data_IF_938260258358
#
_entry.id   IF_938260258358
#
_cell.length_a   1.000
_cell.length_b   1.000
_cell.length_c   1.000
_cell.angle_alpha   90.00
_cell.angle_beta   90.00
_cell.angle_gamma   90.00
#
_symmetry.space_group_name_H-M   'P 1'
#
loop_
_entity.id
_entity.type
_entity.pdbx_description
1 polymer ?
#
# COMPACT_ATOMS: atom_id res chain seq x y z
N UNK A 1 45.52 -54.39 -0.91
CA UNK A 1 44.70 -53.55 -0.97
C UNK A 1 44.68 -52.48 0.13
N UNK A 2 45.08 -51.82 0.51
CA UNK A 2 45.85 -50.90 1.58
C UNK A 2 45.66 -49.64 1.28
N UNK A 3 46.07 -49.22 -0.29
CA UNK A 3 46.48 -47.52 -0.66
C UNK A 3 45.33 -46.53 -1.18
N UNK A 4 44.07 -47.48 -1.15
CA UNK A 4 43.20 -46.44 -2.30
C UNK A 4 42.21 -46.11 -0.75
N UNK A 5 41.95 -46.33 -0.09
CA UNK A 5 41.11 -45.98 0.81
C UNK A 5 41.59 -44.48 1.97
N UNK A 6 42.55 -44.61 1.97
CA UNK A 6 43.68 -42.92 1.89
C UNK A 6 43.48 -42.15 1.28
N UNK A 7 43.38 -41.71 0.46
CA UNK A 7 43.17 -40.27 -0.32
C UNK A 7 41.78 -39.92 -0.55
N UNK A 8 40.49 -40.40 0.28
CA UNK A 8 39.18 -39.83 0.22
C UNK A 8 38.97 -39.34 1.40
N UNK A 9 40.13 -39.34 2.36
CA UNK A 9 39.86 -38.95 3.49
C UNK A 9 39.91 -37.55 3.86
N UNK A 10 41.00 -37.40 2.84
CA UNK A 10 41.73 -35.83 2.87
C UNK A 10 41.07 -34.70 2.34
N UNK A 11 39.72 -34.50 1.80
CA UNK A 11 38.84 -33.87 0.84
C UNK A 11 37.62 -33.36 2.07
N UNK A 12 37.74 -33.61 3.02
CA UNK A 12 36.73 -33.13 3.57
C UNK A 12 36.93 -31.65 4.92
N UNK A 13 38.01 -30.86 4.11
CA UNK A 13 37.87 -29.47 4.90
C UNK A 13 36.26 -28.69 4.24
N UNK A 14 35.19 -28.30 4.83
CA UNK A 14 34.26 -27.18 4.02
C UNK A 14 35.24 -25.93 3.88
N UNK A 15 35.53 -26.14 2.30
CA UNK A 15 35.91 -24.94 1.72
C UNK A 15 34.81 -24.05 1.53
N UNK A 16 35.52 -22.80 1.98
CA UNK A 16 34.48 -21.25 1.36
C UNK A 16 34.91 -21.08 -0.10
N UNK A 17 34.11 -20.39 -0.62
CA UNK A 17 32.56 -20.50 -0.32
C UNK A 17 32.36 -22.29 -0.32
N UNK A 18 30.71 -21.88 0.35
CA UNK A 18 30.00 -22.97 0.68
C UNK A 18 29.25 -24.26 -0.70
N UNK A 19 29.83 -25.03 -0.89
CA UNK A 19 28.37 -26.07 -2.12
C UNK A 19 27.38 -25.84 -1.75
N UNK A 20 26.93 -24.77 -2.41
CA UNK A 20 25.20 -24.10 -3.04
C UNK A 20 24.56 -25.44 -3.51
N UNK A 21 25.02 -26.32 -4.25
CA UNK A 21 24.04 -27.44 -4.94
C UNK A 21 23.56 -28.27 -4.18
N UNK A 22 23.39 -27.78 -2.33
CA UNK A 22 22.86 -28.84 -1.80
C UNK A 22 21.55 -28.20 -1.62
N UNK A 23 21.21 -26.78 -2.03
CA UNK A 23 20.17 -25.63 -1.71
C UNK A 23 18.81 -26.41 -2.37
N UNK A 24 18.05 -27.04 -2.60
CA UNK A 24 16.83 -26.99 -2.88
C UNK A 24 15.59 -25.57 -3.29
N UNK A 25 15.12 -25.79 -4.71
CA UNK A 25 14.35 -24.19 -4.51
C UNK A 25 13.29 -24.76 -3.89
N UNK A 26 12.73 -26.16 -3.32
CA UNK A 26 11.80 -26.36 -3.34
C UNK A 26 11.05 -25.66 -1.48
N UNK A 27 11.69 -25.26 -0.70
CA UNK A 27 11.63 -24.81 0.62
C UNK A 27 12.45 -23.42 0.60
N UNK A 28 11.25 -21.89 0.54
CA UNK A 28 11.79 -21.24 0.62
C UNK A 28 11.69 -20.97 1.83
N UNK A 29 11.28 -21.63 2.55
CA UNK A 29 11.43 -21.23 4.30
C UNK A 29 13.08 -21.65 4.54
N UNK A 30 13.37 -22.42 3.80
CA UNK A 30 14.82 -22.80 4.11
C UNK A 30 16.05 -22.02 3.67
N UNK A 31 15.77 -21.34 2.54
CA UNK A 31 16.81 -20.25 2.29
C UNK A 31 17.17 -19.25 3.30
N UNK A 32 16.14 -18.47 4.11
CA UNK A 32 15.61 -17.63 5.17
C UNK A 32 16.82 -18.17 6.32
N UNK A 33 16.67 -19.16 6.55
CA UNK A 33 17.00 -19.99 7.39
C UNK A 33 18.63 -20.60 7.42
N UNK A 34 18.44 -21.34 6.23
CA UNK A 34 20.15 -21.17 5.10
C UNK A 34 21.05 -19.69 5.45
N UNK A 35 20.21 -18.78 4.83
CA UNK A 35 21.40 -17.24 4.96
C UNK A 35 21.58 -16.76 6.64
N UNK A 36 20.83 -17.25 7.40
CA UNK A 36 20.66 -16.79 9.11
C UNK A 36 22.02 -17.90 9.48
N UNK A 37 21.44 -19.37 9.15
CA UNK A 37 23.25 -20.21 9.28
C UNK A 37 24.69 -19.56 9.03
N UNK A 38 25.17 -19.45 7.18
CA UNK A 38 25.52 -18.73 6.41
C UNK A 38 25.92 -16.98 7.59
N UNK A 39 25.17 -16.23 7.69
CA UNK A 39 25.73 -15.32 8.22
C UNK A 39 26.70 -15.26 9.42
N UNK A 40 26.10 -16.64 10.73
CA UNK A 40 26.18 -17.20 11.65
C UNK A 40 27.49 -17.65 11.40
N UNK A 41 27.99 -18.17 10.18
CA UNK A 41 28.96 -18.78 10.28
C UNK A 41 30.72 -18.44 10.46
N UNK A 42 31.30 -18.67 11.68
CA UNK A 42 33.06 -18.28 11.52
C UNK A 42 33.57 -18.51 10.37
N UNK A 43 33.77 -19.34 9.16
CA UNK A 43 34.22 -19.64 8.14
C UNK A 43 34.35 -18.51 7.14
N UNK A 44 33.30 -17.82 7.15
CA UNK A 44 32.67 -17.01 6.54
C UNK A 44 33.75 -15.87 6.44
N UNK A 45 34.32 -14.89 5.47
CA UNK A 45 34.90 -13.61 5.64
C UNK A 45 33.80 -12.40 6.14
N UNK A 46 34.48 -11.47 7.02
CA UNK A 46 33.29 -10.60 7.89
C UNK A 46 32.98 -9.23 7.09
N UNK A 47 32.77 -9.78 5.75
CA UNK A 47 32.06 -8.60 5.02
C UNK A 47 31.14 -9.46 4.19
N UNK A 48 31.71 -11.17 4.14
CA UNK A 48 29.94 -11.54 3.43
C UNK A 48 29.41 -11.84 4.32
N UNK A 49 29.33 -11.71 5.95
CA UNK A 49 28.37 -12.13 6.91
C UNK A 49 27.94 -10.78 7.00
N UNK A 50 28.50 -9.52 6.84
CA UNK A 50 27.62 -8.48 7.44
C UNK A 50 26.88 -8.56 6.17
N UNK A 51 27.02 -8.82 4.59
CA UNK A 51 26.46 -8.55 3.79
C UNK A 51 24.93 -9.28 4.05
N UNK A 52 25.15 -10.63 4.03
CA UNK A 52 23.66 -11.86 4.28
C UNK A 52 23.35 -11.03 5.42
N UNK A 53 23.92 -10.68 6.82
CA UNK A 53 23.05 -9.94 7.81
C UNK A 53 21.91 -9.01 7.32
N UNK A 54 22.27 -8.35 6.23
CA UNK A 54 21.83 -6.80 5.68
C UNK A 54 20.46 -8.02 4.89
N UNK A 55 20.92 -8.71 4.20
CA UNK A 55 20.19 -9.38 3.23
C UNK A 55 18.77 -10.02 4.07
N UNK A 56 19.04 -10.55 5.18
CA UNK A 56 18.01 -11.35 6.22
C UNK A 56 17.34 -10.18 6.70
N UNK A 57 17.98 -9.22 7.44
CA UNK A 57 17.20 -8.09 7.46
C UNK A 57 15.88 -7.13 6.83
N UNK A 58 16.43 -6.95 5.58
CA UNK A 58 15.70 -6.44 4.95
C UNK A 58 14.67 -7.30 4.32
N UNK A 59 14.72 -8.67 4.01
CA UNK A 59 13.85 -10.01 3.90
C UNK A 59 13.02 -9.63 4.62
N UNK A 60 13.23 -9.83 6.42
CA UNK A 60 12.45 -9.37 7.29
C UNK A 60 11.40 -8.57 7.35
N UNK A 61 12.07 -7.66 6.90
CA UNK A 61 11.60 -5.89 6.85
C UNK A 61 10.11 -6.41 5.82
N UNK A 62 10.89 -6.66 4.71
CA UNK A 62 9.82 -7.42 3.52
C UNK A 62 8.45 -8.08 3.86
N UNK A 63 9.17 -9.43 4.69
CA UNK A 63 8.11 -9.92 4.79
C UNK A 63 6.69 -9.80 6.42
N UNK A 64 7.70 -8.66 7.23
CA UNK A 64 7.08 -8.24 8.20
C UNK A 64 5.43 -7.10 7.48
N UNK A 65 5.95 -6.51 6.14
CA UNK A 65 5.23 -5.11 5.93
C UNK A 65 4.16 -6.25 4.94
N UNK A 66 4.70 -7.24 4.36
CA UNK A 66 3.44 -8.06 3.20
C UNK A 66 2.39 -8.70 4.46
N UNK A 67 2.52 -9.14 5.77
CA UNK A 67 2.03 -9.60 6.80
C UNK A 67 1.23 -8.33 7.17
N UNK A 68 1.53 -7.48 7.09
CA UNK A 68 0.87 -5.83 7.67
C UNK A 68 0.01 -6.19 6.72
N UNK A 69 0.02 -5.93 5.76
CA UNK A 69 -0.49 -5.86 4.23
C UNK A 69 -1.91 -6.13 4.26
N UNK A 70 -1.20 -8.08 4.11
CA UNK A 70 -2.45 -9.08 4.20
C UNK A 70 -3.05 -8.96 5.61
N UNK A 71 -3.51 -8.87 6.74
CA UNK A 71 -4.00 -8.48 7.81
C UNK A 71 -5.11 -7.32 7.59
N UNK A 72 -4.31 -5.86 6.65
CA UNK A 72 -5.29 -4.80 6.70
C UNK A 72 -6.18 -5.33 5.27
N UNK A 73 -5.78 -6.02 4.35
CA UNK A 73 -6.29 -6.41 3.37
C UNK A 73 -7.95 -7.28 3.74
N UNK A 74 -7.23 -8.10 4.79
CA UNK A 74 -8.72 -9.12 5.69
C UNK A 74 -9.61 -8.37 6.15
N UNK A 75 -9.24 -7.37 7.18
CA UNK A 75 -9.83 -6.47 7.86
C UNK A 75 -10.88 -5.88 6.15
N UNK A 76 -10.43 -5.07 5.15
CA UNK A 76 -11.27 -4.39 4.18
C UNK A 76 -11.99 -5.17 3.84
N UNK A 77 -12.19 -6.49 3.51
CA UNK A 77 -12.95 -7.42 2.83
C UNK A 77 -13.78 -7.78 3.72
N UNK A 78 -13.69 -7.57 5.59
CA UNK A 78 -14.58 -7.78 6.17
C UNK A 78 -15.68 -6.72 6.73
N UNK A 79 -14.68 -5.74 5.99
CA UNK A 79 -15.99 -4.11 5.79
C UNK A 79 -16.62 -3.84 4.81
N UNK A 80 -16.01 -4.15 3.61
CA UNK A 80 -16.85 -4.28 2.48
C UNK A 80 -18.06 -5.47 2.34
N UNK A 81 -17.72 -6.80 3.31
CA UNK A 81 -19.03 -7.78 3.25
C UNK A 81 -20.17 -6.52 4.49
N UNK A 82 -19.88 -6.22 5.35
CA UNK A 82 -21.00 -5.32 5.85
C UNK A 82 -21.45 -4.70 5.05
N UNK A 83 -20.89 -3.93 4.95
CA UNK A 83 -21.58 -3.01 3.56
C UNK A 83 -22.40 -2.82 2.65
N UNK A 84 -21.96 -4.33 1.96
CA UNK A 84 -22.67 -5.07 1.07
C UNK A 84 -23.90 -5.74 1.36
N UNK A 85 -23.55 -5.92 2.66
CA UNK A 85 -25.05 -6.46 3.71
C UNK A 85 -26.37 -5.27 3.47
N UNK A 86 -25.10 -4.43 4.40
CA UNK A 86 -26.08 -3.39 4.51
C UNK A 86 -27.00 -2.43 3.30
N UNK A 87 -26.18 -2.23 1.97
CA UNK A 87 -26.73 -1.87 0.73
C UNK A 87 -28.22 -2.99 0.37
N UNK A 88 -27.74 -4.37 0.41
CA UNK A 88 -28.65 -5.16 0.19
C UNK A 88 -30.16 -5.14 0.76
N UNK A 89 -30.27 -4.78 2.21
CA UNK A 89 -30.79 -4.58 3.20
C UNK A 89 -31.33 -3.49 3.19
N UNK A 90 -30.64 -2.69 2.47
CA UNK A 90 -31.52 -1.19 2.29
C UNK A 90 -32.00 -1.28 1.21
N UNK A 91 -31.96 -1.75 0.21
CA UNK A 91 -32.73 -1.78 -1.35
C UNK A 91 -34.02 -2.45 -0.90
N UNK A 92 -33.82 -3.77 -0.25
CA UNK A 92 -34.80 -4.82 0.08
C UNK A 92 -36.11 -3.80 0.43
N UNK A 93 -35.67 -3.02 1.74
CA UNK A 93 -36.51 -2.26 2.73
C UNK A 93 -37.24 -1.08 1.61
N UNK A 94 -36.33 -0.39 0.39
CA UNK A 94 -37.17 0.41 -0.37
C UNK A 94 -37.88 -0.07 -1.39
N UNK A 95 -37.73 -1.51 -1.61
CA UNK A 95 -38.92 -2.15 -2.75
C UNK A 95 -40.17 -2.75 -1.91
N UNK A 96 -40.08 -2.87 -0.48
CA UNK A 96 -41.07 -3.54 0.42
C UNK A 96 -42.36 -1.54 0.32
N UNK A 97 -41.25 -1.02 0.82
CA UNK A 97 -41.65 0.37 0.96
C UNK A 97 -42.42 0.70 -0.34
N UNK A 98 -42.07 0.40 -1.59
CA UNK A 98 -42.70 0.66 -2.78
C UNK A 98 -44.02 0.30 -3.37
N UNK A 99 -43.93 -0.95 -2.44
CA UNK A 99 -45.22 -2.04 -2.83
C UNK A 99 -46.30 -1.40 -1.67
N UNK A 100 -45.77 -1.04 -0.44
CA UNK A 100 -47.10 -0.65 0.10
C UNK A 100 -47.39 0.49 -0.09
N UNK A 101 -46.53 1.47 -1.13
CA UNK A 101 -47.35 2.48 -1.63
C UNK A 101 -48.54 2.23 -2.74
N UNK A 102 -47.90 1.21 -3.64
CA UNK A 102 -48.65 0.49 -4.37
C UNK A 102 -50.11 0.29 -3.91
N UNK A 103 -49.66 -0.77 -2.69
CA UNK A 103 -50.90 -1.43 -2.03
C UNK A 103 -52.01 -0.12 -1.17
N UNK A 104 -51.73 1.17 -1.03
CA UNK A 104 -51.89 2.10 -0.05
C UNK A 104 -52.93 2.84 -1.38
N UNK A 105 -52.40 2.95 -2.46
CA UNK A 105 -52.70 3.44 -4.00
C UNK A 105 -54.21 2.48 -4.16
N UNK A 106 -53.66 1.23 -4.52
CA UNK A 106 -54.98 0.51 -4.70
C UNK A 106 -56.29 0.27 -3.69
N UNK A 107 -56.12 0.88 -2.56
CA UNK A 107 -57.23 0.20 -1.49
C UNK A 107 -57.58 1.78 -1.45
N UNK A 108 -57.02 3.10 -1.75
CA UNK A 108 -57.81 4.72 -1.90
C UNK A 108 -58.76 4.60 -3.18
N UNK A 109 -58.05 3.92 -4.37
CA UNK A 109 -58.96 3.77 -6.10
C UNK A 109 -60.45 3.03 -4.84
N UNK A 110 -59.84 1.79 -4.24
CA UNK A 110 -61.43 0.83 -4.31
C UNK A 110 -62.19 1.62 -3.28
N UNK A 111 -61.76 2.40 -2.50
CA UNK A 111 -62.89 3.32 -1.28
C UNK A 111 -63.44 4.10 -2.41
N UNK A 112 -62.67 5.57 -3.47
CA UNK A 112 -63.29 6.31 -3.89
C UNK A 112 -63.95 5.48 -5.33
N UNK A 113 -63.97 4.22 -5.73
CA UNK A 113 -65.01 3.60 -6.31
C UNK A 113 -66.43 3.09 -5.33
N UNK A 114 -66.26 2.38 -4.33
CA UNK A 114 -67.54 2.61 -3.23
C UNK A 114 -67.69 3.78 -2.67
N UNK A 115 -67.40 4.95 -3.11
CA UNK A 115 -68.03 6.07 -2.28
C UNK A 115 -69.22 6.61 -3.60
N UNK A 116 -68.24 6.45 -4.87
CA UNK A 116 -68.95 6.70 -6.02
C UNK A 116 -70.43 6.07 -6.13
N UNK A 117 -69.92 4.98 -5.81
CA UNK A 117 -71.53 3.76 -5.70
C UNK A 117 -71.91 4.33 -4.87
N UNK A 118 -72.19 4.15 -3.54
CA UNK A 118 -72.95 4.97 -2.69
C UNK A 118 -74.05 6.05 -3.16
N UNK A 119 -73.26 7.11 -3.29
CA UNK A 119 -73.50 8.59 -4.44
C UNK A 119 -74.64 8.28 -5.22
N UNK A 120 -73.86 6.77 -6.42
CA UNK A 120 -75.18 6.35 -7.44
C UNK A 120 -76.21 6.25 -6.84
N UNK A 121 -76.30 5.03 -5.81
CA UNK A 121 -77.15 4.40 -4.72
C UNK A 121 -78.25 5.44 -4.35
N UNK A 122 -77.85 6.32 -3.59
CA UNK A 122 -78.41 7.13 -2.98
C UNK A 122 -79.31 8.20 -4.02
N UNK A 123 -78.58 8.80 -5.32
CA UNK A 123 -79.13 9.63 -6.28
C UNK A 123 -80.13 9.12 -6.88
N UNK A 124 -79.94 7.50 -7.26
CA UNK A 124 -81.42 6.86 -7.84
C UNK A 124 -82.56 6.30 -6.69
N UNK A 125 -82.33 6.34 -5.22
CA UNK A 125 -83.10 6.05 -4.03
C UNK A 125 -83.92 7.49 -3.51
N UNK A 126 -83.17 8.74 -3.95
CA UNK A 126 -84.09 10.24 -3.98
C UNK A 126 -84.95 10.23 -4.89
N UNK A 127 -85.45 9.02 -5.39
CA UNK A 127 -86.72 9.08 -6.63
C UNK A 127 -87.45 8.03 -6.06
N UNK A 128 -87.48 7.84 -4.81
CA UNK A 128 -88.69 6.50 -4.54
C UNK A 128 -88.66 6.36 -2.97
N UNK A 129 -89.66 7.02 -2.24
CA UNK A 129 -90.98 6.64 -1.35
C UNK A 129 -90.14 6.43 0.02
N UNK A 130 -91.43 6.85 1.05
CA UNK A 130 -91.39 7.68 2.70
C UNK A 130 -91.19 6.62 3.60
N UNK A 131 -91.01 5.18 3.10
CA UNK A 131 -90.89 4.40 4.39
C UNK A 131 -89.45 3.98 4.72
N UNK A 132 -88.44 4.81 4.40
CA UNK A 132 -87.24 4.66 5.03
C UNK A 132 -86.44 4.79 5.98
N UNK A 133 -87.36 5.33 6.96
CA UNK A 133 -86.44 5.85 8.51
C UNK A 133 -85.86 4.40 9.10
N UNK A 134 -86.47 3.46 8.94
CA UNK A 134 -86.07 2.24 10.01
C UNK A 134 -84.25 1.86 9.19
N UNK A 135 -85.06 1.82 7.82
CA UNK A 135 -83.97 1.11 6.82
C UNK A 135 -82.58 2.05 6.26
N UNK A 136 -82.94 3.73 6.80
CA UNK A 136 -82.03 4.87 7.02
C UNK A 136 -81.25 4.86 8.53
N UNK A 137 -81.20 4.38 9.42
CA UNK A 137 -80.89 3.72 10.32
C UNK A 137 -80.10 3.20 10.74
N UNK A 138 -80.38 1.60 10.35
CA UNK A 138 -79.62 0.57 10.07
C UNK A 138 -78.90 0.87 8.55
N UNK A 139 -78.35 2.08 7.56
CA UNK A 139 -77.56 2.27 6.98
C UNK A 139 -76.41 3.17 7.55
N UNK A 140 -77.09 4.12 8.71
CA UNK A 140 -76.23 5.22 9.26
C UNK A 140 -75.32 4.50 10.41
N UNK A 141 -76.41 3.33 10.84
CA UNK A 141 -74.93 2.65 11.66
C UNK A 141 -74.23 2.14 11.22
N UNK A 142 -74.15 1.34 9.86
CA UNK A 142 -73.32 0.54 9.11
C UNK A 142 -72.40 1.22 8.43
N UNK A 143 -72.65 2.67 8.48
CA UNK A 143 -71.92 3.79 7.52
C UNK A 143 -70.82 3.78 8.94
N UNK A 144 -71.35 4.22 9.65
CA UNK A 144 -70.82 4.34 11.45
C UNK A 144 -69.66 3.81 11.70
N UNK A 145 -70.32 1.99 11.34
CA UNK A 145 -68.93 1.25 11.85
C UNK A 145 -68.23 1.41 10.83
N UNK A 146 -68.77 1.51 9.66
CA UNK A 146 -67.35 1.33 8.32
C UNK A 146 -66.27 2.78 8.36
N UNK A 147 -67.04 4.13 9.25
CA UNK A 147 -66.28 5.15 9.85
C UNK A 147 -65.14 4.56 10.26
N UNK A 148 -65.58 4.06 11.71
CA UNK A 148 -64.68 3.39 12.50
C UNK A 148 -64.04 3.06 12.21
N UNK A 149 -63.92 1.62 11.83
CA UNK A 149 -63.47 0.91 10.48
C UNK A 149 -61.94 1.57 9.74
N UNK A 150 -62.35 2.54 8.78
CA UNK A 150 -61.84 3.34 7.92
C UNK A 150 -60.71 4.30 8.88
N UNK A 151 -60.79 4.82 9.70
CA UNK A 151 -60.15 5.68 10.93
C UNK A 151 -59.22 4.50 11.88
N UNK A 152 -59.85 3.25 11.87
CA UNK A 152 -58.95 2.55 12.74
C UNK A 152 -57.21 1.95 11.39
N UNK A 153 -57.73 1.77 10.15
CA UNK A 153 -57.21 1.40 9.31
C UNK A 153 -56.08 2.87 8.54
N UNK A 154 -56.58 3.39 9.32
CA UNK A 154 -55.70 5.24 9.04
C UNK A 154 -54.67 5.07 10.09
N UNK A 155 -55.25 4.90 11.14
CA UNK A 155 -54.21 5.80 12.41
C UNK A 155 -53.21 4.04 12.14
N UNK A 156 -53.50 3.35 11.73
CA UNK A 156 -52.38 1.81 11.61
C UNK A 156 -51.24 1.98 10.34
N UNK A 157 -52.00 3.07 9.06
CA UNK A 157 -51.12 3.20 8.43
C UNK A 157 -50.69 4.62 8.37
N UNK A 158 -50.75 5.63 9.24
CA UNK A 158 -50.30 6.63 9.77
C UNK A 158 -48.86 6.04 10.75
N UNK A 159 -49.41 4.86 11.54
CA UNK A 159 -48.52 4.37 12.66
C UNK A 159 -47.21 4.00 11.84
N UNK A 160 -47.45 3.10 10.73
CA UNK A 160 -46.68 2.23 9.66
C UNK A 160 -45.87 3.29 9.24
N UNK A 161 -46.20 4.27 8.42
CA UNK A 161 -45.24 5.38 8.33
C UNK A 161 -44.73 6.25 8.98
N UNK A 162 -44.57 5.98 10.17
CA UNK A 162 -44.33 7.27 11.46
C UNK A 162 -43.24 5.84 11.84
N UNK A 163 -43.10 4.51 11.67
CA UNK A 163 -42.10 3.71 11.99
C UNK A 163 -41.13 3.90 10.86
N UNK A 164 -41.36 3.55 9.25
CA UNK A 164 -40.33 3.59 8.21
C UNK A 164 -39.98 5.09 8.34
N UNK A 165 -40.37 6.04 8.56
CA UNK A 165 -39.52 7.19 8.40
C UNK A 165 -38.85 7.39 9.60
N UNK A 166 -39.01 6.45 10.84
CA UNK A 166 -38.03 6.68 11.99
C UNK A 166 -36.96 5.64 11.47
N UNK A 167 -37.03 4.15 10.85
CA UNK A 167 -36.33 3.43 10.29
C UNK A 167 -35.28 4.01 9.35
N UNK A 168 -35.83 5.30 8.47
CA UNK A 168 -35.56 6.13 7.36
C UNK A 168 -33.72 7.35 7.72
N UNK A 169 -34.75 7.37 8.91
CA UNK A 169 -33.42 8.28 9.44
C UNK A 169 -32.74 7.75 10.26
N UNK A 170 -32.45 6.54 10.90
CA UNK A 170 -32.03 5.73 11.20
C UNK A 170 -30.87 5.55 10.05
N UNK A 171 -31.44 4.94 9.17
CA UNK A 171 -30.28 4.19 7.67
C UNK A 171 -29.69 6.17 7.61
N UNK A 172 -30.18 7.03 7.19
CA UNK A 172 -29.29 8.13 6.92
C UNK A 172 -28.54 8.52 7.95
N UNK A 173 -28.49 8.63 9.22
CA UNK A 173 -27.62 8.80 10.18
C UNK A 173 -26.60 7.82 9.98
N UNK A 174 -26.64 6.80 9.97
CA UNK A 174 -26.12 5.48 9.44
C UNK A 174 -25.38 5.72 8.68
N UNK A 175 -25.50 5.97 7.52
CA UNK A 175 -24.77 6.61 5.88
C UNK A 175 -23.98 7.69 5.98
N UNK A 176 -24.86 8.57 7.07
CA UNK A 176 -23.84 10.21 7.03
C UNK A 176 -22.26 9.79 7.47
N UNK A 177 -22.74 8.80 8.66
CA UNK A 177 -21.68 8.34 9.63
C UNK A 177 -20.47 7.68 8.55
N UNK A 178 -20.66 6.38 7.96
CA UNK A 178 -20.02 5.94 6.74
C UNK A 178 -19.41 6.92 5.90
N UNK A 179 -20.05 7.66 5.41
CA UNK A 179 -19.56 8.85 4.54
C UNK A 179 -18.55 9.98 5.23
N UNK A 180 -18.93 10.48 6.73
CA UNK A 180 -17.55 11.04 7.35
C UNK A 180 -16.14 9.57 7.49
N UNK A 181 -16.24 8.65 7.45
CA UNK A 181 -15.53 7.46 8.03
C UNK A 181 -14.91 7.56 6.75
N UNK A 182 -15.40 7.24 5.56
CA UNK A 182 -14.48 6.89 4.04
C UNK A 182 -13.65 8.30 3.87
N UNK A 183 -14.60 9.72 4.00
CA UNK A 183 -13.45 10.85 3.99
C UNK A 183 -12.42 11.42 4.62
N UNK A 184 -12.77 10.49 5.81
CA UNK A 184 -11.22 10.94 6.64
C UNK A 184 -10.54 9.69 6.60
N UNK A 185 -10.44 8.47 5.88
CA UNK A 185 -9.91 7.51 5.53
C UNK A 185 -9.28 8.08 3.63
N UNK A 186 -9.50 8.62 3.01
CA UNK A 186 -9.34 9.03 1.54
C UNK A 186 -8.57 9.96 2.53
N UNK A 187 -8.58 11.08 3.42
CA UNK A 187 -7.21 12.00 3.87
C UNK A 187 -6.69 11.41 4.25
N UNK A 188 -6.58 10.48 4.88
CA UNK A 188 -5.51 9.39 5.38
C UNK A 188 -4.56 8.88 4.52
N UNK A 189 -5.31 7.57 2.95
CA UNK A 189 -4.48 7.70 1.91
C UNK A 189 -3.72 8.72 1.18
N UNK A 190 -4.41 10.34 1.01
CA UNK A 190 -3.46 11.46 0.58
C UNK A 190 -2.20 11.56 1.42
N UNK A 191 -2.53 11.53 3.09
CA UNK A 191 -1.33 12.22 3.61
C UNK A 191 -0.21 10.82 3.50
N UNK A 192 -0.35 9.58 3.57
CA UNK A 192 0.55 8.07 3.79
C UNK A 192 1.06 8.17 1.79
N UNK A 193 0.22 8.51 0.83
CA UNK A 193 0.65 9.25 -0.47
C UNK A 193 2.20 10.04 -0.64
N UNK A 194 1.88 11.40 0.11
CA UNK A 194 2.74 12.39 -0.01
C UNK A 194 4.44 11.88 1.66
N UNK A 195 3.82 11.03 2.13
CA UNK A 195 5.12 10.27 2.85
C UNK A 195 5.80 9.10 1.66
N UNK A 196 5.31 8.64 1.60
CA UNK A 196 5.57 7.38 0.06
C UNK A 196 6.59 8.74 -0.80
N UNK A 197 6.02 9.50 -1.75
CA UNK A 197 6.98 10.24 -2.08
C UNK A 197 8.02 11.24 -1.66
N UNK A 198 7.79 11.35 -0.52
CA UNK A 198 9.03 12.29 0.02
C UNK A 198 9.81 11.64 0.37
N UNK A 199 9.86 9.98 0.71
CA UNK A 199 10.68 8.87 0.98
C UNK A 199 11.20 8.19 -0.23
N UNK A 200 10.49 7.87 -1.63
CA UNK A 200 11.17 7.72 -2.50
C UNK A 200 11.79 9.10 -3.10
N UNK A 201 12.20 10.18 -3.04
CA UNK A 201 12.69 11.73 -3.02
C UNK A 201 14.39 10.97 -2.44
N UNK A 202 14.18 10.65 -1.03
CA UNK A 202 15.08 10.78 -0.06
C UNK A 202 15.81 9.63 -0.58
N UNK A 203 15.24 8.53 -0.95
CA UNK A 203 16.12 7.10 -1.63
C UNK A 203 16.68 7.56 -2.83
N UNK A 204 16.45 8.21 -4.01
CA UNK A 204 16.63 8.91 -4.91
C UNK A 204 18.01 9.83 -4.38
N UNK A 205 18.27 10.52 -3.58
CA UNK A 205 19.05 11.34 -3.00
C UNK A 205 19.90 10.42 -2.15
N UNK A 206 19.63 9.07 -1.56
CA UNK A 206 20.79 8.29 -0.92
C UNK A 206 21.55 7.50 -2.33
N UNK A 207 20.80 7.30 -3.34
CA UNK A 207 21.29 6.94 -3.99
C UNK A 207 22.23 7.33 -5.11
N UNK A 208 21.92 8.62 -5.11
CA UNK A 208 23.11 9.45 -5.99
C UNK A 208 24.17 9.98 -5.27
N UNK A 209 24.13 9.99 -3.90
CA UNK A 209 25.22 10.04 -3.08
C UNK A 209 26.39 8.70 -3.25
N UNK A 210 25.40 7.38 -2.89
CA UNK A 210 25.69 6.76 -2.92
C UNK A 210 27.02 6.57 -4.08
N UNK A 211 26.66 6.95 -5.63
CA UNK A 211 27.14 6.38 -6.90
C UNK A 211 28.20 7.36 -6.67
N UNK A 212 28.02 8.94 -6.16
CA UNK A 212 28.88 9.97 -6.09
C UNK A 212 30.63 9.35 -5.12
N UNK A 213 30.36 8.44 -4.37
CA UNK A 213 30.58 8.11 -3.63
C UNK A 213 31.53 6.61 -3.79
N UNK A 214 30.91 6.14 -5.13
CA UNK A 214 31.56 5.16 -5.63
C UNK A 214 32.94 5.37 -6.31
N UNK A 215 32.39 6.68 -7.15
CA UNK A 215 33.32 7.64 -7.82
C UNK A 215 34.86 8.01 -7.63
N UNK A 216 34.37 8.54 -6.21
CA UNK A 216 35.54 8.63 -5.24
C UNK A 216 36.45 7.81 -4.81
N UNK A 217 36.24 6.89 -4.62
CA UNK A 217 36.74 5.17 -3.68
C UNK A 217 37.81 4.83 -5.30
N UNK A 218 36.56 4.49 -6.35
CA UNK A 218 37.42 4.30 -7.75
C UNK A 218 38.47 5.33 -7.93
N UNK A 219 38.82 6.01 -7.97
CA UNK A 219 39.73 6.93 -8.26
C UNK A 219 40.52 6.94 -7.30
N UNK A 220 40.18 6.72 -5.84
CA UNK A 220 41.16 6.42 -5.06
C UNK A 220 41.81 5.18 -5.29
N UNK A 221 41.41 4.18 -5.44
CA UNK A 221 41.82 2.89 -6.11
C UNK A 221 42.93 2.80 -6.85
N UNK A 222 42.60 3.88 -8.19
CA UNK A 222 43.42 3.76 -9.08
C UNK A 222 44.46 4.77 -8.70
N UNK A 223 44.75 5.88 -7.73
CA UNK A 223 45.65 6.62 -7.48
C UNK A 223 46.84 5.40 -6.38
N UNK A 224 46.25 4.56 -5.63
CA UNK A 224 47.13 3.40 -4.49
C UNK A 224 47.68 2.52 -5.85
N UNK A 225 46.79 2.45 -6.59
CA UNK A 225 47.27 1.30 -7.73
C UNK A 225 48.49 1.56 -8.23
N UNK A 226 48.62 3.16 -9.01
CA UNK A 226 49.75 4.03 -9.56
C UNK A 226 50.59 3.62 -8.85
N UNK A 227 50.56 4.05 -7.63
CA UNK A 227 51.48 4.30 -6.04
C UNK A 227 52.18 3.41 -6.35
N UNK A 228 51.50 1.95 -6.14
CA UNK A 228 51.84 0.32 -6.03
C UNK A 228 52.89 0.18 -7.37
N UNK A 229 52.33 0.38 -8.15
CA UNK A 229 53.03 -0.12 -9.73
C UNK A 229 55.03 0.72 -9.47
N UNK A 230 54.32 2.40 -9.18
CA UNK A 230 55.83 3.14 -9.20
C UNK A 230 56.45 2.40 -8.06
N UNK A 231 56.37 2.38 -6.86
CA UNK A 231 57.21 1.38 -5.59
C UNK A 231 57.56 0.24 -5.71
N UNK A 232 56.83 -0.37 -7.19
CA UNK A 232 57.33 -2.08 -7.58
C UNK A 232 58.35 -1.69 -8.63
N UNK A 233 57.92 -0.80 -9.34
CA UNK A 233 59.30 -0.49 -10.61
C UNK A 233 60.64 0.17 -9.85
N UNK A 234 60.68 0.81 -8.54
CA UNK A 234 61.60 1.03 -8.08
C UNK A 234 62.20 0.24 -7.01
N UNK A 235 61.45 -0.81 -6.65
CA UNK A 235 61.81 -2.05 -5.75
C UNK A 235 62.96 -2.51 -6.84
N UNK A 236 62.26 -2.90 -7.79
CA UNK A 236 63.50 -3.53 -9.07
C UNK A 236 64.41 -2.86 -9.38
N UNK A 237 64.42 -2.12 -9.49
CA UNK A 237 65.77 -1.12 -9.88
C UNK A 237 66.50 -1.04 -9.18
N UNK A 238 65.97 -0.89 -7.53
CA UNK A 238 66.90 -1.31 -6.49
C UNK A 238 67.65 -2.26 -6.39
N UNK A 239 66.80 -3.21 -6.86
CA UNK A 239 67.31 -4.73 -6.55
C UNK A 239 68.18 -5.30 -8.23
N UNK A 240 68.07 -4.87 -9.41
CA UNK A 240 68.79 -4.93 -10.32
C UNK A 240 70.16 -4.38 -10.13
N UNK A 241 70.35 -2.94 -9.48
CA UNK A 241 71.67 -2.08 -8.97
C UNK A 241 72.31 -2.41 -8.10
N UNK A 242 71.66 -3.68 -7.22
CA UNK A 242 72.53 -3.80 -6.14
C UNK A 242 72.32 -2.67 -4.90
N UNK A 243 71.35 -2.12 -5.01
CA UNK A 243 71.54 -0.88 -4.22
C UNK A 243 69.66 -1.17 -3.15
N UNK A 244 70.10 -0.18 -1.93
CA UNK A 244 68.75 -0.47 -0.98
C UNK A 244 68.25 1.10 -1.80
N UNK A 245 66.62 1.13 -1.43
CA UNK A 245 65.63 2.08 -1.93
C UNK A 245 66.07 3.49 -1.09
N UNK A 246 66.71 3.37 0.01
CA UNK A 246 66.99 4.26 0.76
C UNK A 246 68.17 5.51 0.18
N UNK A 247 69.01 4.46 -0.70
CA UNK A 247 69.99 5.02 -1.66
C UNK A 247 69.86 5.58 -2.88
N UNK A 248 68.75 5.28 -3.66
CA UNK A 248 68.14 5.98 -4.62
C UNK A 248 67.41 7.30 -4.27
N UNK A 249 66.84 7.57 -3.37
CA UNK A 249 66.23 8.61 -2.80
C UNK A 249 67.03 9.27 -2.43
N UNK A 250 67.59 9.16 -2.06
CA UNK A 250 69.10 10.24 -1.73
C UNK A 250 69.75 10.95 -2.94
N UNK A 251 69.96 10.03 -3.90
CA UNK A 251 70.47 10.73 -5.27
C UNK A 251 69.75 11.33 -5.71
N UNK A 252 68.12 11.27 -6.24
CA UNK A 252 67.70 12.06 -6.68
C UNK A 252 67.09 13.26 -6.12
N UNK A 253 67.76 13.82 -4.81
CA UNK A 253 67.60 14.75 -3.72
C UNK A 253 69.00 15.48 -3.95
N UNK A 254 69.49 15.30 -4.97
CA UNK A 254 70.64 16.37 -5.54
C UNK A 254 70.29 17.04 -6.30
N UNK A 255 70.20 18.31 -5.76
CA UNK A 255 69.97 19.52 -6.59
C UNK A 255 71.24 19.59 -8.13
N UNK A 256 70.32 19.46 -9.59
CA UNK A 256 70.99 19.14 -10.86
C UNK A 256 71.22 21.25 -10.77
N UNK A 257 71.91 21.73 -10.44
CA UNK A 257 72.67 23.12 -10.57
C UNK A 257 73.30 22.92 -11.97
N UNK A 258 73.10 24.02 -12.95
CA UNK A 258 72.92 24.13 -14.40
C UNK A 258 72.49 23.23 -15.59
N UNK A 259 71.81 23.58 -16.45
CA UNK A 259 72.20 25.22 -17.37
C UNK A 259 70.61 24.95 -18.33
N UNK A 260 70.36 26.51 -18.20
CA UNK A 260 69.63 26.89 -19.26
C UNK A 260 67.95 27.54 -18.95
N UNK A 261 67.71 28.56 -18.79
CA UNK A 261 66.63 29.51 -18.90
C UNK A 261 66.99 30.05 -20.50
N UNK A 262 65.49 30.73 -20.95
CA UNK A 262 64.07 30.63 -20.67
C UNK A 262 62.85 30.55 -21.43
N UNK A 263 61.90 30.42 -21.04
CA UNK A 263 60.58 30.86 -21.44
C UNK A 263 59.39 30.76 -20.22
N UNK A 264 59.12 32.37 -19.93
CA UNK A 264 57.68 32.77 -19.28
C UNK A 264 56.83 32.59 -20.28
N UNK A 265 55.83 31.74 -19.80
CA UNK A 265 54.27 32.25 -20.05
C UNK A 265 53.53 32.13 -19.39
N UNK A 266 53.16 33.32 -18.64
CA UNK A 266 52.06 33.66 -17.60
C UNK A 266 50.69 33.09 -17.69
N UNK A 267 49.92 32.70 -16.53
CA UNK A 267 48.77 32.05 -16.48
C UNK A 267 47.50 33.67 -17.48
N UNK A 268 46.56 33.07 -18.32
CA UNK A 268 46.11 33.95 -18.11
C UNK A 268 45.35 35.10 -16.71
N UNK A 269 44.69 36.01 -16.46
CA UNK A 269 43.93 36.55 -15.61
C UNK A 269 42.40 36.43 -15.61
N UNK A 270 42.23 36.50 -14.31
CA UNK A 270 40.68 36.02 -14.76
C UNK A 270 39.39 36.70 -15.20
N UNK A 271 39.77 37.62 -15.81
CA UNK A 271 38.80 38.63 -16.88
C UNK A 271 39.03 38.02 -18.35
N UNK A 272 39.63 36.90 -18.64
CA UNK A 272 39.44 36.34 -20.06
C UNK A 272 39.19 35.33 -19.66
N UNK A 273 38.39 34.41 -18.70
CA UNK A 273 37.12 33.53 -18.82
C UNK A 273 35.75 33.68 -18.86
N UNK A 274 35.94 35.54 -18.96
CA UNK A 274 33.94 35.61 -19.09
C UNK A 274 33.84 36.01 -20.74
N UNK A 275 34.52 35.60 -21.45
CA UNK A 275 33.51 35.45 -22.93
C UNK A 275 33.40 34.23 -23.64
N UNK A 276 33.59 33.54 -22.61
CA UNK A 276 33.53 31.99 -23.12
C UNK A 276 31.95 31.24 -22.45
N UNK A 277 31.25 32.09 -21.80
CA UNK A 277 29.40 31.93 -21.32
C UNK A 277 28.51 32.61 -21.89
N UNK A 278 29.14 33.07 -23.60
CA UNK A 278 27.46 33.66 -24.35
C UNK A 278 27.72 32.34 -25.12
#
# INVERSE_FOLDING_TARGET
MSEQVAQNAASNQPTWPPDYSTYSYSELDNVLEALRREAGSRRAPDSYRKFLSKVIEHMDCLYNETTTCNERMRKLESEQKVYAEYLSTTSTNYDDLMELFKKERKERLKMEEKVIEMYTQLLEQGASDPTTVDLLEARVTAAEKAREEAELKLAKISEEKAESQRQLIRVAVGRQNMERDLVNQFAEIDTTRKKVTELELELQRAKAKAYQWEKVIQKKDAQINKQTMENTQLKLLCQQWGMTASTIGRQAAMPYIAQQLPQQQSPPSPQQLRILQQ
#
